data_IF_851879182817
#
_entry.id   IF_851879182817
#
_cell.length_a   1.000
_cell.length_b   1.000
_cell.length_c   1.000
_cell.angle_alpha   90.00
_cell.angle_beta   90.00
_cell.angle_gamma   90.00
#
_symmetry.space_group_name_H-M   'P 1'
#
loop_
_entity.id
_entity.type
_entity.pdbx_description
1 polymer ?
#
# COMPACT_ATOMS: atom_id res chain seq x y z
N UNK A 1 -1.50 -4.20 12.82
CA UNK A 1 -0.98 -4.75 11.43
C UNK A 1 0.69 -4.92 11.78
N UNK A 2 1.37 -6.15 12.04
CA UNK A 2 2.80 -6.36 12.43
C UNK A 2 3.56 -6.11 10.89
N UNK A 3 3.21 -6.84 9.66
CA UNK A 3 3.82 -6.47 8.92
C UNK A 3 3.22 -6.25 7.17
N UNK A 4 3.87 -5.64 6.49
CA UNK A 4 3.35 -5.29 5.26
C UNK A 4 4.15 -6.46 4.15
N UNK A 5 2.92 -6.76 3.34
CA UNK A 5 3.06 -7.59 2.11
C UNK A 5 2.78 -7.08 0.63
N UNK A 6 3.28 -6.70 -0.08
CA UNK A 6 3.50 -6.38 -1.47
C UNK A 6 3.32 -7.29 -2.29
N UNK A 7 2.65 -7.01 -3.42
CA UNK A 7 1.81 -7.95 -4.28
C UNK A 7 1.97 -6.85 -6.21
N UNK A 8 2.76 -7.51 -7.39
CA UNK A 8 2.31 -7.28 -7.96
C UNK A 8 3.74 -6.33 -8.92
N UNK A 9 3.75 -6.21 -10.27
CA UNK A 9 4.99 -6.27 -10.46
C UNK A 9 5.75 -4.73 -10.45
N UNK A 10 5.67 -3.95 -9.76
CA UNK A 10 6.39 -2.63 -9.38
C UNK A 10 7.14 -3.18 -7.95
N UNK A 11 6.52 -3.63 -6.95
CA UNK A 11 7.36 -4.22 -6.05
C UNK A 11 8.71 -4.63 -5.93
N UNK A 12 8.41 -5.78 -7.26
CA UNK A 12 9.51 -7.05 -7.84
C UNK A 12 10.88 -6.08 -8.83
N UNK A 13 10.22 -5.25 -9.48
CA UNK A 13 11.14 -4.49 -10.18
C UNK A 13 12.39 -3.03 -9.28
N UNK A 14 11.17 -2.82 -8.24
CA UNK A 14 12.11 -1.73 -7.73
C UNK A 14 12.50 -1.81 -6.39
N UNK A 15 13.59 -2.64 -5.87
CA UNK A 15 14.10 -2.70 -4.37
C UNK A 15 13.64 -1.07 -3.69
N UNK A 16 14.35 -0.18 -4.21
CA UNK A 16 13.99 1.26 -3.44
C UNK A 16 12.66 1.72 -3.29
N UNK A 17 12.27 1.28 -4.26
CA UNK A 17 10.73 1.53 -3.33
C UNK A 17 10.14 1.13 -1.97
N UNK A 18 9.85 -0.31 -2.67
CA UNK A 18 9.87 -1.06 -1.37
C UNK A 18 11.24 -0.56 -0.46
N UNK A 19 11.93 -0.51 -0.33
CA UNK A 19 13.26 0.40 0.81
C UNK A 19 11.91 1.54 1.57
N UNK A 20 11.61 2.82 0.81
CA UNK A 20 11.23 3.78 0.93
C UNK A 20 9.96 3.46 1.56
N UNK A 21 8.75 2.32 1.35
CA UNK A 21 7.74 2.01 2.25
C UNK A 21 7.82 1.33 3.45
N UNK A 22 9.21 0.67 3.39
CA UNK A 22 9.22 -0.09 4.82
C UNK A 22 10.01 1.23 5.77
N UNK A 23 10.94 2.41 5.04
CA UNK A 23 11.04 3.48 5.90
C UNK A 23 10.05 4.35 6.77
N UNK A 24 9.36 4.65 5.31
CA UNK A 24 7.84 5.40 5.55
C UNK A 24 7.07 4.78 6.51
N UNK A 25 7.00 3.85 6.86
CA UNK A 25 6.03 2.52 7.37
C UNK A 25 6.41 2.51 8.67
N UNK A 26 7.62 2.58 9.10
CA UNK A 26 8.54 1.96 10.36
C UNK A 26 8.23 -0.01 10.24
N UNK A 27 7.89 -0.33 9.39
CA UNK A 27 6.96 -1.73 9.48
C UNK A 27 7.94 -2.79 8.45
N UNK A 28 8.58 -3.86 8.90
CA UNK A 28 9.09 -4.95 7.36
C UNK A 28 8.18 -4.93 6.55
N UNK A 29 8.86 -5.25 5.59
CA UNK A 29 8.36 -5.15 4.32
C UNK A 29 8.63 -6.46 3.53
N UNK A 30 7.97 -7.27 3.24
CA UNK A 30 7.90 -8.38 2.47
C UNK A 30 7.19 -8.60 1.02
N UNK A 31 7.63 -9.65 0.03
CA UNK A 31 7.02 -9.50 -0.93
C UNK A 31 6.51 -10.64 -1.30
N UNK A 32 5.21 -10.77 -2.14
CA UNK A 32 4.52 -11.60 -2.62
C UNK A 32 5.48 -13.06 -3.58
N UNK A 33 5.24 -14.22 -3.11
CA UNK A 33 5.22 -15.18 -4.07
C UNK A 33 5.13 -15.52 -5.33
N UNK A 34 4.21 -14.59 -5.58
CA UNK A 34 2.91 -14.86 -6.56
C UNK A 34 3.39 -13.42 -7.45
N UNK A 35 3.98 -13.52 -8.72
CA UNK A 35 3.92 -12.17 -9.94
C UNK A 35 1.79 -11.65 -10.02
N UNK A 36 1.49 -12.90 -9.66
CA UNK A 36 0.04 -13.15 -10.40
C UNK A 36 -0.87 -12.75 -8.68
N UNK A 37 -0.53 -11.72 -7.68
CA UNK A 37 -1.09 -12.14 -6.66
C UNK A 37 -2.48 -12.12 -6.25
N UNK A 38 -3.44 -11.00 -7.07
CA UNK A 38 -4.80 -10.70 -7.73
C UNK A 38 -5.60 -12.46 -8.04
N UNK A 39 -4.66 -12.32 -9.08
CA UNK A 39 -5.47 -13.89 -9.83
C UNK A 39 -5.33 -15.37 -8.45
N UNK A 40 -4.26 -15.31 -7.64
CA UNK A 40 -4.22 -15.98 -7.12
C UNK A 40 -5.19 -15.93 -5.80
N UNK A 41 -4.88 -14.72 -5.12
CA UNK A 41 -6.60 -14.60 -4.67
C UNK A 41 -7.98 -14.72 -5.17
N UNK A 42 -8.20 -14.94 -5.94
CA UNK A 42 -9.47 -15.00 -6.86
C UNK A 42 -9.71 -16.69 -6.72
N UNK A 43 -8.22 -17.45 -7.54
CA UNK A 43 -8.11 -18.92 -7.57
C UNK A 43 -8.38 -19.32 -5.62
N UNK A 44 -7.96 -18.76 -4.72
CA UNK A 44 -7.82 -19.22 -2.86
C UNK A 44 -9.85 -19.13 -3.04
N UNK A 45 -10.33 -18.56 -3.80
CA UNK A 45 -11.90 -17.84 -3.13
C UNK A 45 -12.90 -19.32 -3.80
N UNK A 46 -12.14 -19.10 -5.33
CA UNK A 46 -12.66 -20.48 -6.04
C UNK A 46 -12.40 -22.13 -5.37
N UNK A 47 -11.35 -22.18 -4.84
CA UNK A 47 -11.27 -23.29 -4.39
C UNK A 47 -11.55 -23.39 -2.82
N UNK A 48 -11.92 -22.70 -1.87
CA UNK A 48 -12.85 -22.39 -1.39
C UNK A 48 -14.37 -22.38 -1.45
N UNK A 49 -15.16 -21.40 -2.31
CA UNK A 49 -16.23 -21.89 -2.62
C UNK A 49 -16.63 -23.26 -3.61
N UNK A 50 -15.33 -24.15 -4.39
CA UNK A 50 -15.48 -25.50 -4.60
C UNK A 50 -15.49 -26.77 -3.29
N UNK A 51 -15.31 -26.36 -2.23
CA UNK A 51 -15.21 -27.04 -1.20
C UNK A 51 -13.89 -28.07 -1.07
N UNK A 52 -13.34 -27.15 -1.82
CA UNK A 52 -11.55 -28.13 -1.52
C UNK A 52 -11.06 -27.63 0.24
N UNK A 53 -10.87 -26.33 0.31
CA UNK A 53 -10.15 -25.81 1.59
C UNK A 53 -11.76 -25.19 2.11
N UNK A 54 -11.79 -25.52 3.39
CA UNK A 54 -12.53 -25.22 4.73
C UNK A 54 -13.20 -23.87 4.82
N UNK A 55 -11.84 -22.81 4.52
CA UNK A 55 -11.92 -21.42 4.70
C UNK A 55 -11.07 -20.59 4.07
N UNK A 56 -10.77 -19.54 3.53
CA UNK A 56 -9.79 -18.72 3.08
C UNK A 56 -8.62 -18.94 3.75
N UNK A 57 -8.49 -18.84 5.20
CA UNK A 57 -7.15 -19.08 5.83
C UNK A 57 -6.72 -20.36 5.38
N UNK A 58 -7.41 -21.69 5.78
CA UNK A 58 -6.72 -22.95 5.02
C UNK A 58 -6.19 -22.42 3.39
N UNK A 59 -6.93 -22.18 2.67
CA UNK A 59 -6.29 -21.84 1.70
C UNK A 59 -5.32 -21.37 1.21
N UNK A 60 -5.05 -20.21 1.53
CA UNK A 60 -4.40 -19.36 1.97
C UNK A 60 -2.82 -19.92 2.29
N UNK A 61 -2.77 -20.61 3.34
CA UNK A 61 -1.53 -21.21 4.48
C UNK A 61 -1.32 -22.65 3.05
N UNK A 62 -2.08 -22.78 1.87
CA UNK A 62 -1.32 -23.58 1.57
C UNK A 62 -1.04 -23.15 -0.16
N UNK A 63 -1.45 -22.14 -0.42
CA UNK A 63 -1.07 -21.61 -2.40
C UNK A 63 -0.63 -20.65 -1.57
N UNK A 64 -1.08 -19.45 -0.59
CA UNK A 64 -0.16 -18.81 -0.31
C UNK A 64 1.22 -18.97 -0.30
N UNK A 65 2.29 -17.52 -0.48
CA UNK A 65 3.81 -17.84 -0.66
C UNK A 65 4.65 -16.70 -0.66
N UNK A 66 5.37 -16.28 0.15
CA UNK A 66 6.37 -15.07 0.39
C UNK A 66 7.61 -15.38 -0.52
N UNK A 67 7.78 -14.66 -0.49
CA UNK A 67 9.72 -14.43 -1.47
C UNK A 67 10.54 -14.58 -0.09
N UNK A 68 11.39 -15.15 -0.03
CA UNK A 68 12.18 -14.75 0.99
C UNK A 68 13.23 -13.56 1.02
N UNK A 69 13.46 -13.00 2.13
CA UNK A 69 14.16 -12.03 2.41
C UNK A 69 12.60 -11.26 3.31
N UNK A 70 13.34 -9.76 3.70
CA UNK A 70 11.92 -8.77 4.15
C UNK A 70 13.18 -7.39 4.32
N UNK A 71 12.32 -6.87 3.60
CA UNK A 71 13.31 -5.55 3.28
C UNK A 71 12.76 -4.58 4.92
N UNK A 72 13.60 -3.95 5.69
CA UNK A 72 13.74 -3.88 7.51
C UNK A 72 13.79 -1.84 6.94
N UNK A 73 12.99 -1.58 7.91
CA UNK A 73 13.05 0.24 8.10
C UNK A 73 14.38 0.43 8.53
N UNK A 74 15.11 1.37 8.04
CA UNK A 74 16.49 2.14 8.34
C UNK A 74 16.05 3.04 9.88
N UNK A 75 16.16 3.12 10.28
CA UNK A 75 15.71 3.75 11.85
C UNK A 75 15.95 5.71 11.23
N UNK A 76 17.50 5.64 10.96
CA UNK A 76 17.73 7.19 10.26
C UNK A 76 17.02 7.65 9.12
N UNK A 77 16.68 6.89 7.91
CA UNK A 77 15.40 7.26 7.39
C UNK A 77 14.16 7.53 7.60
N UNK A 78 14.01 6.67 8.41
CA UNK A 78 12.10 7.06 9.33
C UNK A 78 12.09 7.77 10.04
N UNK A 79 13.27 8.41 10.51
CA UNK A 79 13.13 9.71 11.38
C UNK A 79 12.99 11.40 10.27
N UNK A 80 13.66 10.93 9.35
CA UNK A 80 13.51 12.14 8.18
C UNK A 80 11.67 11.80 7.78
N UNK A 81 11.14 10.56 7.36
CA UNK A 81 9.86 10.48 6.66
C UNK A 81 9.16 10.75 7.79
N UNK A 82 9.31 10.88 9.27
CA UNK A 82 8.35 11.15 9.88
C UNK A 82 8.25 12.36 10.10
N UNK A 83 9.07 13.27 9.55
CA UNK A 83 9.10 14.87 9.53
C UNK A 83 8.22 15.80 8.18
N UNK A 84 8.94 14.36 7.59
CA UNK A 84 8.41 15.03 6.25
C UNK A 84 6.83 14.53 6.17
N UNK A 85 6.44 13.98 6.99
CA UNK A 85 4.52 12.93 6.84
C UNK A 85 3.91 13.72 7.65
N UNK A 86 4.63 14.74 9.03
CA UNK A 86 3.95 16.12 9.42
C UNK A 86 3.68 17.10 8.53
N UNK A 87 4.88 17.42 7.76
CA UNK A 87 4.53 18.44 6.52
C UNK A 87 3.67 18.37 5.74
N UNK A 88 3.64 16.78 5.48
CA UNK A 88 2.62 16.00 3.97
C UNK A 88 1.15 16.24 5.06
N UNK A 89 0.75 16.15 6.09
CA UNK A 89 -0.41 16.34 6.72
C UNK A 89 -0.78 18.21 6.92
N UNK A 90 0.04 18.76 7.22
CA UNK A 90 -0.17 20.38 7.51
C UNK A 90 -0.33 20.34 5.99
N UNK A 91 -0.01 19.97 4.99
CA UNK A 91 -0.38 20.49 3.53
C UNK A 91 -1.83 20.07 3.29
N UNK A 92 -1.90 18.81 3.99
CA UNK A 92 -3.10 18.12 3.29
C UNK A 92 -4.58 18.36 4.48
N UNK A 93 -4.17 19.34 5.41
CA UNK A 93 -5.28 19.83 6.45
C UNK A 93 -5.48 21.25 5.66
N UNK A 94 -4.17 21.85 5.38
CA UNK A 94 -4.56 23.15 4.83
C UNK A 94 -5.17 22.85 3.49
N UNK A 95 -4.92 22.57 2.75
CA UNK A 95 -5.68 22.48 1.22
C UNK A 95 -6.75 21.81 1.43
N UNK A 96 -6.91 20.40 1.81
CA UNK A 96 -7.52 19.79 1.92
C UNK A 96 -9.18 19.43 2.98
N UNK A 97 -9.07 20.23 4.21
CA UNK A 97 -10.00 19.93 5.39
C UNK A 97 -10.58 21.70 5.73
N UNK A 98 -10.49 22.47 5.04
CA UNK A 98 -11.15 23.53 5.38
C UNK A 98 -10.40 24.67 6.06
N UNK A 99 -8.52 24.22 6.43
CA UNK A 99 -8.27 26.13 6.56
C UNK A 99 -7.68 27.22 5.44
N UNK A 100 -8.19 26.86 4.12
CA UNK A 100 -8.54 27.34 3.52
C UNK A 100 -9.77 27.03 2.09
N UNK A 101 -10.50 28.02 1.40
CA UNK A 101 -11.09 26.91 0.21
C UNK A 101 -10.55 27.47 -1.20
N UNK A 102 -9.42 27.98 -1.05
CA UNK A 102 -8.41 27.28 -2.33
C UNK A 102 -8.51 26.85 -3.48
N UNK A 103 -9.09 25.33 -3.37
CA UNK A 103 -9.53 24.29 -3.85
C UNK A 103 -10.51 24.16 -4.48
N UNK A 104 -11.86 24.73 -3.81
CA UNK A 104 -12.95 24.78 -3.31
C UNK A 104 -13.08 25.81 -4.93
N UNK A 105 -12.73 26.99 -4.95
CA UNK A 105 -12.33 28.06 -5.72
C UNK A 105 -11.95 27.80 -6.80
N UNK A 106 -11.12 26.80 -7.22
CA UNK A 106 -10.42 26.25 -8.18
C UNK A 106 -11.58 25.41 -8.99
N UNK A 107 -12.49 24.38 -8.42
CA UNK A 107 -13.21 23.67 -8.59
C UNK A 107 -14.35 24.58 -9.27
N UNK A 108 -14.83 25.41 -8.65
CA UNK A 108 -15.77 26.76 -8.89
C UNK A 108 -15.66 27.00 -10.44
N UNK A 109 -14.80 27.59 -10.50
CA UNK A 109 -13.78 27.96 -11.98
C UNK A 109 -13.99 27.00 -12.90
N UNK A 110 -13.27 25.99 -12.89
CA UNK A 110 -13.73 25.00 -13.54
C UNK A 110 -14.81 24.96 -13.82
N UNK A 111 -15.91 24.80 -13.43
CA UNK A 111 -17.22 24.48 -13.58
C UNK A 111 -17.92 26.01 -14.32
N UNK A 112 -17.95 26.99 -13.81
CA UNK A 112 -18.22 28.05 -14.57
C UNK A 112 -17.09 27.83 -16.12
N UNK A 113 -16.23 27.61 -16.05
CA UNK A 113 -15.49 27.42 -17.63
C UNK A 113 -16.46 26.40 -18.56
N UNK A 114 -17.00 25.63 -18.20
CA UNK A 114 -17.60 24.56 -18.90
C UNK A 114 -18.84 24.76 -19.05
N UNK A 115 -19.53 25.75 -18.75
CA UNK A 115 -21.16 25.93 -19.15
C UNK A 115 -20.62 27.73 -20.28
#
# INVERSE_FOLDING_TARGET
MNELVAAGGLPEKNALLCQIFADVTGRPFKLSGSAQAPALGAAMHAAVAAGIYGDIHAAAAKMGRLKEGVVRPIAANQAVYDKLFQEYKTLYDYFGRGANDVMKRLKAIKHEALV
#
